data_IF_171743222286
#
_entry.id   IF_171743222286
#
_cell.length_a   1.000
_cell.length_b   1.000
_cell.length_c   1.000
_cell.angle_alpha   90.00
_cell.angle_beta   90.00
_cell.angle_gamma   90.00
#
_symmetry.space_group_name_H-M   'P 1'
#
loop_
_entity.id
_entity.type
_entity.pdbx_description
1 polymer ?
#
# COMPACT_ATOMS: atom_id res chain seq x y z
N UNK A 1 -5.36 -6.45 20.24
CA UNK A 1 -6.40 -5.46 19.42
C UNK A 1 -5.56 -6.13 17.65
N UNK A 2 -6.49 -5.67 17.42
CA UNK A 2 -5.97 -6.47 15.96
C UNK A 2 -5.65 -5.16 14.90
N UNK A 3 -4.78 -5.73 13.94
CA UNK A 3 -4.51 -4.44 12.91
C UNK A 3 -5.85 -3.88 12.11
N UNK A 4 -5.49 -2.36 12.52
CA UNK A 4 -6.51 -1.78 11.49
C UNK A 4 -5.86 -1.28 10.59
N UNK A 5 -6.33 -1.49 9.39
CA UNK A 5 -5.38 -0.96 8.75
C UNK A 5 -5.73 0.40 8.03
N UNK A 6 -5.14 1.20 7.83
CA UNK A 6 -5.46 2.42 6.94
C UNK A 6 -6.58 2.76 6.24
N UNK A 7 -7.52 3.43 5.97
CA UNK A 7 -8.30 3.62 4.83
C UNK A 7 -7.96 3.41 3.38
N UNK A 8 -8.04 2.21 2.57
CA UNK A 8 -7.55 2.10 1.19
C UNK A 8 -6.65 0.81 1.33
N UNK A 9 -6.07 0.67 2.27
CA UNK A 9 -4.96 -0.03 2.57
C UNK A 9 -5.57 -1.89 3.08
N UNK A 10 -6.24 -2.55 1.83
CA UNK A 10 -6.67 -4.25 2.40
C UNK A 10 -5.45 -4.77 1.60
N UNK A 11 -4.72 -5.07 1.87
CA UNK A 11 -3.62 -6.33 1.30
C UNK A 11 -4.19 -7.69 1.63
N UNK A 12 -3.91 -8.76 0.90
CA UNK A 12 -4.43 -9.53 0.91
C UNK A 12 -3.36 -11.32 1.08
N UNK A 13 -2.87 -11.58 1.90
CA UNK A 13 -1.80 -12.33 1.98
C UNK A 13 -2.11 -13.55 2.01
N UNK A 14 -0.87 -14.23 1.00
CA UNK A 14 -1.11 -15.63 0.83
C UNK A 14 -2.65 -16.77 0.41
N UNK A 15 -3.29 -15.80 -0.57
CA UNK A 15 -4.21 -16.70 -1.01
C UNK A 15 -3.85 -17.71 -1.89
N UNK A 16 -5.07 -18.52 -1.56
CA UNK A 16 -4.88 -19.91 -2.46
C UNK A 16 -4.99 -19.89 -3.88
N UNK A 17 -4.69 -20.30 -4.67
CA UNK A 17 -4.70 -20.11 -6.00
C UNK A 17 -5.43 -21.17 -7.17
N UNK A 18 -6.92 -21.23 -7.38
CA UNK A 18 -6.91 -19.70 -7.85
C UNK A 18 -7.28 -18.79 -6.99
N UNK A 19 -7.43 -17.87 -7.25
CA UNK A 19 -7.97 -16.43 -6.44
C UNK A 19 -8.86 -15.66 -7.35
N UNK A 20 -10.27 -15.79 -6.52
CA UNK A 20 -10.58 -14.74 -7.23
C UNK A 20 -11.53 -13.02 -6.10
N UNK A 21 -11.12 -12.06 -5.53
CA UNK A 21 -11.50 -11.44 -4.95
C UNK A 21 -11.86 -9.91 -5.23
N UNK A 22 -12.71 -9.04 -4.84
CA UNK A 22 -13.26 -7.97 -5.04
C UNK A 22 -11.81 -6.56 -4.95
N UNK A 23 -12.60 -5.95 -5.41
CA UNK A 23 -11.68 -4.48 -5.49
C UNK A 23 -12.40 -3.59 -5.10
N UNK A 24 -12.45 -3.24 -3.26
CA UNK A 24 -13.37 -2.74 -2.58
C UNK A 24 -12.43 -0.95 -3.15
N UNK A 25 -13.65 -0.21 -3.38
CA UNK A 25 -13.76 1.29 -4.05
C UNK A 25 -13.32 1.30 -5.61
N UNK A 26 -13.34 0.21 -6.15
CA UNK A 26 -13.10 0.48 -7.52
C UNK A 26 -11.68 0.43 -7.81
N UNK A 27 -11.02 0.87 -9.33
CA UNK A 27 -10.32 1.71 -9.97
C UNK A 27 -10.10 2.91 -10.23
N UNK A 28 -9.83 3.74 -10.06
CA UNK A 28 -9.20 4.99 -10.99
C UNK A 28 -8.07 5.81 -11.21
N UNK A 29 -8.02 6.43 -12.12
CA UNK A 29 -6.34 6.88 -12.47
C UNK A 29 -5.75 7.74 -11.26
N UNK A 30 -4.32 6.64 -11.16
CA UNK A 30 -3.71 7.34 -10.07
C UNK A 30 -3.23 5.64 -8.95
N UNK A 31 -4.70 4.68 -8.88
CA UNK A 31 -4.50 3.94 -8.48
C UNK A 31 -3.45 2.48 -8.62
N UNK A 32 -3.14 1.79 -8.23
CA UNK A 32 -2.22 0.96 -8.73
C UNK A 32 -2.39 -0.60 -8.00
N UNK A 33 -2.56 -1.72 -8.52
CA UNK A 33 -2.58 -3.02 -7.97
C UNK A 33 -1.30 -3.53 -8.21
N UNK A 34 -0.49 -3.93 -6.90
CA UNK A 34 0.72 -4.30 -6.44
C UNK A 34 0.50 -5.61 -6.44
N UNK A 35 1.35 -6.73 -7.05
CA UNK A 35 1.11 -8.31 -6.84
C UNK A 35 2.61 -8.98 -6.78
N UNK A 36 2.93 -9.02 -5.47
CA UNK A 36 4.15 -9.65 -5.18
C UNK A 36 3.94 -11.44 -4.68
N UNK A 37 4.50 -12.72 -5.74
CA UNK A 37 4.77 -13.74 -5.87
C UNK A 37 5.97 -14.68 -6.15
N UNK A 38 5.84 -15.73 -6.76
CA UNK A 38 6.88 -16.40 -6.83
C UNK A 38 6.38 -17.41 -8.41
N UNK A 39 7.26 -17.95 -8.90
CA UNK A 39 6.38 -19.05 -9.85
C UNK A 39 7.30 -20.43 -9.89
N UNK A 40 7.09 -21.61 -10.02
CA UNK A 40 7.56 -22.91 -9.99
C UNK A 40 8.33 -22.86 -11.13
N UNK A 41 9.55 -23.55 -10.73
CA UNK A 41 10.62 -24.12 -11.90
C UNK A 41 10.12 -24.90 -13.30
N UNK A 42 9.07 -25.75 -13.09
CA UNK A 42 7.72 -26.17 -14.04
C UNK A 42 7.18 -25.38 -14.62
N UNK A 43 6.97 -24.54 -13.96
CA UNK A 43 5.59 -22.91 -14.96
C UNK A 43 5.54 -23.33 -16.38
N UNK A 44 4.31 -23.49 -16.86
CA UNK A 44 4.01 -23.32 -17.93
C UNK A 44 3.27 -22.00 -18.59
N UNK A 45 1.86 -21.01 -17.10
CA UNK A 45 1.67 -19.90 -17.37
C UNK A 45 0.69 -19.96 -16.50
N UNK A 46 1.06 -18.57 -16.08
CA UNK A 46 -0.28 -18.10 -15.25
C UNK A 46 -0.94 -16.88 -15.85
N UNK A 47 -2.05 -15.67 -15.04
CA UNK A 47 -2.71 -15.24 -15.48
C UNK A 47 -2.94 -14.33 -14.59
N UNK A 48 -3.22 -13.10 -14.06
CA UNK A 48 -3.78 -11.93 -13.75
C UNK A 48 -4.68 -11.42 -14.43
N UNK A 49 -6.18 -11.21 -14.05
CA UNK A 49 -7.17 -10.67 -14.58
C UNK A 49 -7.89 -9.86 -13.91
N UNK A 50 -8.30 -8.66 -14.61
CA UNK A 50 -9.01 -7.53 -13.98
C UNK A 50 -10.37 -7.29 -14.41
N UNK A 51 -11.38 -8.48 -13.52
CA UNK A 51 -13.07 -8.42 -13.80
C UNK A 51 -14.04 -6.90 -13.55
N UNK A 52 -14.83 -6.94 -15.00
CA UNK A 52 -15.73 -5.96 -14.48
C UNK A 52 -16.90 -6.61 -13.73
N UNK A 53 -17.13 -7.52 -13.30
CA UNK A 53 -17.55 -8.08 -12.13
C UNK A 53 -16.69 -8.89 -11.04
N UNK A 54 -17.66 -9.79 -9.91
CA UNK A 54 -17.37 -10.79 -8.67
C UNK A 54 -17.60 -11.57 -9.55
N UNK A 55 -17.55 -11.89 -10.48
CA UNK A 55 -17.97 -13.91 -10.68
C UNK A 55 -16.75 -13.95 -11.82
N UNK A 56 -16.46 -15.41 -12.09
CA UNK A 56 -15.64 -15.79 -13.01
C UNK A 56 -15.95 -15.72 -14.38
N UNK A 57 -17.36 -15.43 -15.07
CA UNK A 57 -17.62 -15.41 -16.02
C UNK A 57 -18.23 -13.86 -16.99
N UNK A 58 -17.65 -12.99 -15.79
CA UNK A 58 -17.67 -11.86 -16.22
C UNK A 58 -16.46 -11.42 -16.56
N UNK A 59 -16.55 -9.78 -17.70
CA UNK A 59 -15.66 -9.52 -18.82
C UNK A 59 -14.54 -9.14 -17.87
N UNK A 60 -13.48 -9.48 -18.72
CA UNK A 60 -11.93 -9.19 -18.56
C UNK A 60 -11.67 -7.59 -19.45
N UNK A 61 -11.29 -6.85 -18.39
CA UNK A 61 -11.07 -5.58 -18.84
C UNK A 61 -9.14 -5.47 -19.18
N UNK A 62 -8.83 -6.40 -18.44
CA UNK A 62 -7.10 -6.47 -18.42
C UNK A 62 -6.88 -7.95 -17.92
N UNK A 63 -6.51 -8.89 -19.23
CA UNK A 63 -5.64 -10.10 -19.20
C UNK A 63 -4.11 -10.04 -19.04
N UNK A 64 -3.50 -10.36 -18.42
CA UNK A 64 -2.07 -10.73 -18.26
C UNK A 64 -1.82 -11.90 -17.90
N UNK A 65 -1.08 -12.36 -19.09
CA UNK A 65 -0.76 -13.78 -18.79
C UNK A 65 0.15 -14.32 -19.58
N UNK A 66 1.90 -14.81 -18.84
CA UNK A 66 2.53 -15.10 -19.03
C UNK A 66 2.79 -16.52 -19.40
N UNK A 67 3.59 -16.90 -20.38
CA UNK A 67 3.60 -18.14 -21.37
C UNK A 67 4.79 -18.70 -21.20
N UNK A 68 5.34 -19.87 -20.73
CA UNK A 68 6.49 -20.57 -20.48
C UNK A 68 6.38 -21.73 -21.43
N UNK A 69 5.65 -21.46 -22.88
CA UNK A 69 5.41 -22.65 -24.38
C UNK A 69 6.26 -22.73 -25.48
N UNK A 70 7.43 -22.56 -25.06
CA UNK A 70 8.59 -22.67 -26.36
C UNK A 70 8.71 -21.39 -27.08
N UNK A 71 7.89 -20.55 -26.92
CA UNK A 71 7.23 -19.33 -27.69
C UNK A 71 7.27 -18.21 -26.75
N UNK A 72 8.22 -18.26 -25.41
CA UNK A 72 7.96 -17.11 -24.51
C UNK A 72 7.34 -15.87 -24.74
N UNK A 73 6.47 -15.53 -23.91
CA UNK A 73 5.75 -14.04 -24.32
C UNK A 73 4.70 -13.93 -23.06
N UNK A 74 4.34 -12.62 -22.89
CA UNK A 74 3.36 -11.90 -22.27
C UNK A 74 1.95 -11.86 -23.14
N UNK A 75 0.79 -12.46 -22.73
CA UNK A 75 0.13 -11.88 -23.43
C UNK A 75 -0.76 -11.13 -22.99
N UNK A 76 -1.39 -10.14 -23.44
CA UNK A 76 -2.13 -8.81 -23.00
C UNK A 76 -3.30 -8.73 -24.17
N UNK A 77 -4.55 -8.69 -22.91
CA UNK A 77 -5.91 -8.78 -23.98
C UNK A 77 -7.31 -8.00 -22.85
N UNK A 78 -8.05 -7.89 -23.49
CA UNK A 78 -9.34 -7.74 -23.05
C UNK A 78 -10.68 -8.97 -23.56
N UNK A 79 -11.84 -9.51 -22.62
CA UNK A 79 -12.72 -10.60 -23.05
C UNK A 79 -13.51 -9.46 -22.60
N UNK A 80 -14.68 -9.46 -23.38
CA UNK A 80 -16.08 -8.69 -23.76
C UNK A 80 -16.87 -9.89 -24.16
N UNK A 81 -18.77 -9.64 -23.14
CA UNK A 81 -19.48 -10.87 -24.18
C UNK A 81 -19.19 -11.81 -24.45
N UNK A 82 -18.14 -12.49 -23.86
CA UNK A 82 -17.27 -14.12 -23.56
C UNK A 82 -16.35 -14.11 -25.19
N UNK A 83 -16.26 -13.22 -25.67
CA UNK A 83 -15.54 -12.84 -26.32
C UNK A 83 -13.84 -12.24 -26.61
N UNK A 84 -12.82 -13.05 -26.70
CA UNK A 84 -11.55 -12.24 -27.15
C UNK A 84 -11.35 -10.97 -27.90
N UNK A 85 -10.73 -9.63 -27.28
CA UNK A 85 -10.07 -9.04 -28.88
C UNK A 85 -8.59 -9.58 -29.27
N UNK A 86 -8.27 -8.45 -29.77
CA UNK A 86 -7.02 -8.51 -30.24
C UNK A 86 -5.47 -8.03 -29.12
N UNK A 87 -4.85 -10.05 -29.38
CA UNK A 87 -3.82 -10.17 -28.64
C UNK A 87 -2.88 -8.73 -28.48
N UNK A 88 -1.92 -8.34 -27.51
CA UNK A 88 -0.64 -7.57 -27.35
C UNK A 88 0.20 -9.13 -27.34
N UNK A 89 1.24 -9.41 -28.24
CA UNK A 89 2.00 -10.36 -27.95
C UNK A 89 3.25 -9.96 -27.18
N UNK A 90 4.15 -9.53 -26.59
CA UNK A 90 5.06 -9.08 -25.42
C UNK A 90 6.02 -10.42 -25.80
N UNK A 91 7.41 -10.39 -26.22
CA UNK A 91 8.16 -11.74 -26.78
C UNK A 91 9.29 -11.06 -25.81
N UNK A 92 10.02 -9.87 -25.06
CA UNK A 92 10.32 -9.81 -23.75
C UNK A 92 9.92 -10.62 -23.28
N UNK A 93 10.04 -11.43 -22.34
CA UNK A 93 9.56 -12.18 -20.86
C UNK A 93 10.21 -11.88 -19.63
N UNK A 94 9.65 -10.77 -18.57
CA UNK A 94 9.98 -10.49 -17.96
C UNK A 94 9.66 -10.91 -16.51
N UNK A 95 9.28 -12.06 -16.70
CA UNK A 95 9.39 -13.03 -15.39
C UNK A 95 10.35 -14.71 -15.74
N UNK A 96 10.35 -15.02 -14.95
CA UNK A 96 11.54 -15.94 -14.92
C UNK A 96 11.01 -17.14 -14.01
N UNK A 97 11.44 -18.80 -14.49
CA UNK A 97 11.14 -19.86 -13.67
C UNK A 97 11.93 -19.83 -12.38
N UNK A 98 10.94 -20.25 -11.27
CA UNK A 98 11.38 -20.39 -10.08
C UNK A 98 11.91 -19.17 -9.11
N UNK A 99 11.97 -18.15 -9.66
CA UNK A 99 11.95 -16.84 -9.61
C UNK A 99 10.87 -15.81 -8.78
N UNK A 100 11.01 -14.95 -7.77
CA UNK A 100 10.13 -14.41 -7.25
C UNK A 100 9.90 -13.30 -8.29
N UNK A 101 8.67 -12.13 -8.13
CA UNK A 101 8.63 -11.15 -9.28
C UNK A 101 7.53 -10.51 -7.93
N UNK A 102 7.75 -9.10 -8.62
CA UNK A 102 7.18 -7.72 -8.46
C UNK A 102 6.08 -7.71 -9.41
N UNK A 103 4.55 -7.34 -9.95
CA UNK A 103 3.84 -7.19 -10.43
C UNK A 103 2.93 -5.75 -10.55
N UNK A 104 3.10 -4.79 -10.84
CA UNK A 104 2.63 -3.66 -10.62
C UNK A 104 2.11 -3.17 -11.99
N UNK A 105 0.60 -2.87 -11.64
CA UNK A 105 -0.45 -2.45 -12.75
C UNK A 105 -0.96 -0.75 -12.25
N UNK A 106 -0.44 0.21 -12.66
CA UNK A 106 -0.64 1.46 -12.61
C UNK A 106 -1.91 1.94 -13.48
N UNK A 107 -2.89 2.35 -12.81
CA UNK A 107 -3.86 2.87 -13.57
C UNK A 107 -3.60 4.18 -14.17
N UNK A 108 -3.67 4.56 -15.32
CA UNK A 108 -3.81 6.33 -15.45
C UNK A 108 -5.21 6.35 -16.34
N UNK A 109 -5.51 7.64 -16.92
CA UNK A 109 -6.28 7.99 -17.61
C UNK A 109 -6.88 7.08 -18.91
N UNK A 110 -5.49 6.81 -19.35
CA UNK A 110 -5.50 6.57 -20.90
C UNK A 110 -5.08 5.13 -20.75
N UNK A 111 -4.73 4.24 -19.85
CA UNK A 111 -4.53 2.66 -19.93
C UNK A 111 -4.13 2.15 -18.67
N UNK A 112 -3.15 1.23 -18.52
CA UNK A 112 -2.58 0.46 -17.19
C UNK A 112 -1.18 0.06 -18.02
N UNK A 113 -0.32 0.95 -16.74
CA UNK A 113 0.98 1.03 -16.97
C UNK A 113 1.25 -0.20 -16.13
N UNK A 114 2.02 -1.57 -17.00
CA UNK A 114 2.53 -2.47 -16.24
C UNK A 114 4.62 -2.48 -15.95
N UNK A 115 4.56 -2.99 -14.93
CA UNK A 115 5.76 -2.66 -14.46
C UNK A 115 6.18 -4.12 -13.93
N UNK A 116 7.05 -5.05 -14.35
CA UNK A 116 7.72 -6.18 -13.51
C UNK A 116 8.94 -5.43 -12.93
N UNK A 117 9.32 -6.22 -11.51
CA UNK A 117 10.71 -6.11 -10.78
C UNK A 117 10.75 -4.00 -11.25
N UNK A 118 9.99 -3.64 -10.67
CA UNK A 118 10.81 -1.59 -11.15
C UNK A 118 10.72 -1.33 -12.48
N UNK A 119 10.82 -2.60 -13.36
CA UNK A 119 11.13 -1.87 -14.66
C UNK A 119 9.81 -1.96 -15.75
N UNK A 120 9.35 -0.61 -16.47
CA UNK A 120 8.33 -0.34 -17.43
C UNK A 120 8.35 -1.71 -18.00
N UNK A 121 7.36 -2.12 -18.54
CA UNK A 121 7.49 -3.39 -18.88
C UNK A 121 6.29 -3.29 -20.64
N UNK A 122 5.29 -2.81 -20.00
CA UNK A 122 4.14 -2.82 -21.32
C UNK A 122 3.14 -1.48 -20.95
N UNK A 123 2.32 -1.08 -21.93
CA UNK A 123 1.31 0.04 -21.53
C UNK A 123 0.47 -0.87 -22.39
N UNK A 124 -0.73 -1.01 -21.81
CA UNK A 124 -2.16 -1.78 -22.55
C UNK A 124 -3.64 -0.60 -22.72
N UNK A 125 -3.63 0.26 -23.39
CA UNK A 125 -4.93 0.78 -23.57
C UNK A 125 -6.32 0.11 -22.98
N UNK A 126 -7.15 1.29 -22.77
CA UNK A 126 -8.15 1.22 -22.11
C UNK A 126 -9.10 0.70 -22.99
N UNK A 127 -9.59 -1.00 -23.26
CA UNK A 127 -11.04 -1.58 -24.12
C UNK A 127 -11.82 -1.44 -23.12
N UNK A 128 -11.94 -1.77 -22.12
CA UNK A 128 -12.86 -0.98 -21.10
C UNK A 128 -12.51 -0.18 -20.19
N UNK A 129 -13.83 0.89 -19.66
CA UNK A 129 -13.87 1.74 -19.04
C UNK A 129 -13.64 1.30 -17.85
N UNK A 130 -11.97 1.78 -16.67
CA UNK A 130 -11.76 1.68 -15.52
C UNK A 130 -12.47 1.27 -14.75
N UNK A 131 -13.92 1.87 -14.28
CA UNK A 131 -14.43 2.47 -13.25
C UNK A 131 -15.48 1.20 -13.61
N UNK A 132 -15.18 0.23 -14.84
CA UNK A 132 -16.19 -1.12 -14.44
C UNK A 132 -15.48 -2.13 -13.93
N UNK A 133 -14.16 -1.83 -13.37
CA UNK A 133 -13.55 -2.92 -12.99
C UNK A 133 -13.70 -3.18 -11.28
N UNK A 134 -14.01 -4.36 -10.60
CA UNK A 134 -14.75 -4.93 -9.49
C UNK A 134 -13.96 -5.28 -8.66
N UNK A 135 -13.07 -6.79 -9.64
CA UNK A 135 -12.47 -8.05 -9.05
C UNK A 135 -11.24 -8.19 -9.47
N UNK A 136 -10.20 -8.71 -9.12
CA UNK A 136 -9.02 -9.20 -9.31
C UNK A 136 -8.97 -11.41 -9.58
N UNK A 137 -8.52 -11.64 -10.35
CA UNK A 137 -8.19 -13.39 -10.36
C UNK A 137 -6.99 -13.43 -10.79
N UNK A 138 -6.31 -14.27 -9.77
CA UNK A 138 -5.13 -14.71 -10.15
C UNK A 138 -5.19 -16.47 -10.70
N UNK A 139 -4.69 -16.78 -11.12
CA UNK A 139 -4.69 -18.59 -11.98
C UNK A 139 -3.72 -19.18 -12.51
N UNK A 140 -3.36 -20.93 -12.54
CA UNK A 140 -2.39 -21.00 -13.16
C UNK A 140 -1.46 -21.37 -12.46
N UNK A 141 -0.16 -21.36 -12.94
CA UNK A 141 1.12 -22.02 -12.16
C UNK A 141 2.12 -21.11 -11.51
N UNK A 142 1.20 -20.18 -10.33
CA UNK A 142 1.85 -19.33 -9.45
C UNK A 142 1.37 -19.23 -8.34
N UNK A 143 2.79 -19.25 -7.14
CA UNK A 143 2.29 -18.64 -5.85
C UNK A 143 1.95 -17.27 -5.30
N UNK A 144 0.85 -16.70 -4.70
CA UNK A 144 0.64 -15.13 -4.55
C UNK A 144 1.59 -15.12 -3.34
N UNK A 145 2.01 -14.10 -2.68
CA UNK A 145 2.16 -14.01 -1.34
C UNK A 145 1.34 -12.57 -0.84
N UNK A 146 1.69 -11.53 -1.47
CA UNK A 146 0.80 -10.17 -1.14
C UNK A 146 0.08 -9.90 -2.93
N UNK A 147 -1.45 -9.42 -2.23
CA UNK A 147 -2.17 -8.65 -3.43
C UNK A 147 -2.76 -7.99 -2.67
N UNK A 148 -2.23 -6.15 -3.28
CA UNK A 148 -2.86 -4.88 -2.66
C UNK A 148 -3.19 -4.17 -3.84
N UNK A 149 -3.62 -3.26 -3.31
CA UNK A 149 -4.88 -1.86 -4.13
C UNK A 149 -4.72 -0.83 -3.26
N UNK A 150 -3.59 0.21 -3.83
CA UNK A 150 -3.21 1.81 -3.60
C UNK A 150 -3.20 2.73 -3.86
N UNK A 151 -3.55 3.76 -3.88
CA UNK A 151 -4.28 5.21 -4.53
C UNK A 151 -5.36 4.91 -5.09
N UNK A 152 -5.62 6.39 -5.39
CA UNK A 152 -6.71 6.50 -6.36
C UNK A 152 -7.87 7.20 -4.95
N UNK A 153 -7.43 8.58 -4.71
CA UNK A 153 -7.93 9.03 -3.31
C UNK A 153 -9.22 9.35 -3.02
N UNK A 154 -9.24 8.18 -1.89
CA UNK A 154 -10.42 8.57 -0.98
C UNK A 154 -11.34 9.83 -1.00
N UNK A 155 -11.36 10.86 -1.79
CA UNK A 155 -12.07 11.99 -2.08
C UNK A 155 -13.33 11.68 -2.70
N UNK A 156 -14.19 10.92 -1.83
CA UNK A 156 -15.04 10.40 -2.38
C UNK A 156 -16.37 11.12 -1.34
N UNK A 157 -16.78 12.41 -1.14
CA UNK A 157 -17.48 12.98 -0.86
C UNK A 157 -18.78 12.37 -1.34
N UNK A 158 -20.31 11.99 -0.81
CA UNK A 158 -20.98 11.69 -1.10
C UNK A 158 -21.79 12.48 -2.16
N UNK A 159 -22.27 12.32 -3.09
CA UNK A 159 -22.66 13.07 -4.13
C UNK A 159 -23.62 13.60 -3.27
N UNK A 160 -23.64 14.58 -2.56
CA UNK A 160 -25.07 15.68 -2.39
C UNK A 160 -25.41 16.43 -3.62
N UNK A 161 -27.00 16.44 -4.01
CA UNK A 161 -27.18 16.00 -4.91
C UNK A 161 -27.50 17.66 -5.61
N UNK A 162 -27.46 17.49 -6.49
CA UNK A 162 -27.63 18.51 -7.56
C UNK A 162 -28.91 19.01 -7.22
N UNK A 163 -29.08 20.11 -5.98
CA UNK A 163 -30.30 20.96 -6.08
C UNK A 163 -29.79 22.22 -6.44
N UNK A 164 -29.51 22.91 -7.83
CA UNK A 164 -29.24 24.41 -7.84
C UNK A 164 -30.07 24.85 -9.11
N UNK A 165 -31.18 24.87 -8.91
CA UNK A 165 -32.07 25.36 -9.66
C UNK A 165 -31.72 26.80 -9.51
N UNK A 166 -31.22 27.69 -11.04
CA UNK A 166 -30.72 28.80 -11.34
C UNK A 166 -32.27 29.16 -12.42
N UNK A 167 -33.28 30.15 -11.93
CA UNK A 167 -33.64 31.12 -12.82
C UNK A 167 -33.43 32.86 -12.55
N UNK A 168 -33.48 33.66 -13.16
CA UNK A 168 -32.73 34.98 -12.71
C UNK A 168 -33.69 36.25 -12.48
N UNK A 169 -33.15 36.91 -11.71
CA UNK A 169 -34.03 37.99 -11.67
C UNK A 169 -33.35 39.61 -10.66
N UNK A 170 -33.05 40.36 -11.01
CA UNK A 170 -33.84 41.67 -10.26
C UNK A 170 -32.93 42.41 -10.21
N UNK A 171 -32.49 43.40 -10.23
CA UNK A 171 -31.30 44.48 -10.28
C UNK A 171 -32.94 45.41 -8.85
N UNK A 172 -31.94 46.49 -8.32
CA UNK A 172 -32.33 47.69 -6.97
C UNK A 172 -31.90 47.33 -5.77
N UNK A 173 -31.35 48.38 -5.34
CA UNK A 173 -31.00 50.27 -5.37
C UNK A 173 -31.41 50.68 -4.06
N UNK A 174 -29.92 50.60 -3.02
CA UNK A 174 -30.47 52.22 -2.08
C UNK A 174 -29.68 51.79 -0.68
N UNK A 175 -29.09 52.50 -0.09
CA UNK A 175 -29.91 53.12 1.73
C UNK A 175 -28.57 52.36 2.53
N UNK A 176 -27.40 53.58 3.16
CA UNK A 176 -27.17 53.80 4.43
C UNK A 176 -28.26 54.12 5.00
N UNK A 177 -27.56 54.36 6.53
CA UNK A 177 -26.65 53.97 7.49
C UNK A 177 -27.47 53.57 9.17
N UNK A 178 -26.90 52.99 9.44
CA UNK A 178 -26.87 52.49 11.06
C UNK A 178 -27.14 51.92 12.03
N UNK A 179 -26.62 52.02 13.02
CA UNK A 179 -27.00 51.29 14.37
C UNK A 179 -26.28 50.40 15.33
N UNK A 180 -26.08 50.64 16.50
CA UNK A 180 -25.22 49.69 17.45
C UNK A 180 -25.84 49.49 18.26
N UNK A 181 -25.21 48.24 19.05
CA UNK A 181 -25.67 47.53 20.62
C UNK A 181 -26.35 46.35 20.76
N UNK A 182 -25.82 45.24 20.91
CA UNK A 182 -25.77 44.76 21.89
C UNK A 182 -27.23 43.44 22.32
N UNK A 183 -26.69 42.81 22.55
CA UNK A 183 -27.19 41.31 23.75
C UNK A 183 -27.98 40.66 23.83
N UNK A 184 -28.22 39.70 23.72
CA UNK A 184 -29.01 38.47 24.29
C UNK A 184 -29.36 37.12 23.45
N UNK A 185 -28.75 35.94 24.31
CA UNK A 185 -28.98 34.50 24.52
C UNK A 185 -30.86 34.33 24.72
N UNK A 186 -31.70 33.43 24.69
CA UNK A 186 -30.80 32.19 24.71
C UNK A 186 -32.43 31.08 23.76
N UNK A 187 -32.28 30.46 22.69
CA UNK A 187 -33.02 29.55 22.38
C UNK A 187 -32.59 28.23 21.76
N UNK A 188 -33.05 26.98 21.78
CA UNK A 188 -32.65 25.86 21.69
C UNK A 188 -32.37 24.65 20.26
N UNK A 189 -31.43 24.30 19.87
CA UNK A 189 -31.72 23.70 18.79
C UNK A 189 -31.27 21.77 19.48
N UNK A 190 -32.46 21.21 18.81
CA UNK A 190 -32.84 19.96 18.69
C UNK A 190 -31.99 19.37 17.64
N UNK A 191 -31.65 18.25 17.76
CA UNK A 191 -31.47 17.02 16.67
C UNK A 191 -30.17 16.82 16.29
N UNK A 192 -29.77 15.25 15.79
CA UNK A 192 -28.91 14.55 15.22
C UNK A 192 -27.66 14.12 16.25
N UNK A 193 -27.72 12.82 16.72
CA UNK A 193 -26.77 12.33 16.83
C UNK A 193 -26.50 11.51 16.06
N UNK A 194 -25.04 11.88 15.60
CA UNK A 194 -24.59 11.75 14.65
C UNK A 194 -22.79 11.23 15.34
N UNK A 195 -22.72 9.57 15.13
CA UNK A 195 -21.24 8.84 16.12
C UNK A 195 -20.02 9.96 15.40
N UNK A 196 -19.21 9.96 16.02
CA UNK A 196 -17.80 10.93 15.47
C UNK A 196 -17.13 9.54 14.31
N UNK A 197 -16.79 11.00 13.29
CA UNK A 197 -16.17 10.27 12.43
C UNK A 197 -14.56 9.75 12.97
N UNK A 198 -14.55 8.85 12.55
CA UNK A 198 -12.79 8.16 12.69
C UNK A 198 -11.86 8.94 12.34
N UNK A 199 -11.65 9.43 12.67
CA UNK A 199 -10.45 10.40 12.54
C UNK A 199 -8.84 9.62 12.84
N UNK A 200 -8.93 8.23 11.85
CA UNK A 200 -7.48 8.00 11.52
C UNK A 200 -6.93 8.90 10.77
N UNK A 201 -5.67 9.19 11.71
CA UNK A 201 -4.67 9.68 10.78
C UNK A 201 -4.21 8.93 9.38
N UNK A 202 -4.37 9.96 8.68
CA UNK A 202 -4.25 9.66 7.22
C UNK A 202 -2.83 9.17 7.04
N UNK A 203 -2.45 8.46 5.79
CA UNK A 203 -0.94 8.46 5.63
C UNK A 203 -0.71 9.37 4.91
N UNK A 204 0.80 10.10 5.18
CA UNK A 204 1.50 11.30 4.85
C UNK A 204 2.17 11.55 3.69
N UNK A 205 2.06 12.07 2.57
CA UNK A 205 3.24 12.43 1.71
C UNK A 205 3.06 10.96 0.85
N UNK A 206 3.35 11.63 -0.59
CA UNK A 206 3.74 10.09 -1.69
C UNK A 206 4.29 9.07 -1.33
N UNK A 207 3.89 7.99 -1.77
CA UNK A 207 4.92 6.69 -1.56
C UNK A 207 6.03 6.83 -2.00
N UNK A 208 7.26 6.15 -1.88
CA UNK A 208 8.36 6.10 -2.21
C UNK A 208 8.20 4.54 -3.15
N UNK A 209 8.38 4.40 -4.42
CA UNK A 209 8.87 3.21 -5.07
C UNK A 209 9.77 2.35 -5.22
N UNK A 210 10.35 1.41 -5.03
CA UNK A 210 11.73 1.01 -5.10
C UNK A 210 12.70 1.68 -4.89
N UNK A 211 13.12 2.03 -3.80
CA UNK A 211 14.14 2.83 -3.24
C UNK A 211 15.41 2.03 -3.05
N UNK A 212 16.83 2.66 -3.32
CA UNK A 212 17.49 1.63 -3.18
C UNK A 212 18.23 1.51 -1.59
N UNK A 213 19.20 0.56 -2.02
CA UNK A 213 19.44 0.11 0.01
C UNK A 213 20.72 0.82 -0.12
N UNK A 214 21.56 1.61 1.12
CA UNK A 214 20.77 1.79 1.83
C UNK A 214 20.08 2.94 1.28
N UNK A 215 18.84 2.98 2.61
CA UNK A 215 17.49 4.15 2.44
C UNK A 215 18.05 4.94 3.27
N UNK A 216 18.13 6.51 2.98
CA UNK A 216 17.60 7.06 4.23
C UNK A 216 16.49 8.05 3.59
N UNK A 217 15.14 8.59 4.39
CA UNK A 217 13.99 9.50 4.37
C UNK A 217 13.68 10.06 5.26
N UNK A 218 13.77 11.47 5.23
CA UNK A 218 12.74 12.30 6.20
C UNK A 218 11.36 11.72 6.35
N UNK A 219 10.96 11.64 7.18
CA UNK A 219 9.21 11.34 7.78
C UNK A 219 8.40 12.49 7.88
N UNK A 220 8.26 12.94 6.97
CA UNK A 220 7.26 14.48 6.29
C UNK A 220 6.24 14.64 7.84
N UNK A 221 6.67 15.38 8.45
CA UNK A 221 5.57 16.11 9.66
C UNK A 221 6.31 15.40 10.69
N UNK A 222 7.43 14.25 10.69
CA UNK A 222 7.87 13.76 11.77
C UNK A 222 7.24 12.57 12.07
N UNK A 223 7.29 11.37 13.30
CA UNK A 223 6.75 10.66 14.09
C UNK A 223 5.76 11.36 14.97
N UNK A 224 4.36 10.70 15.00
CA UNK A 224 3.39 11.15 15.99
C UNK A 224 2.48 10.64 16.69
N UNK A 225 2.30 10.21 17.63
CA UNK A 225 0.97 9.03 18.02
C UNK A 225 0.29 8.24 16.59
N UNK A 226 0.03 7.33 16.89
CA UNK A 226 -1.31 6.85 16.09
C UNK A 226 -0.56 6.90 14.22
N UNK A 227 0.59 7.76 14.34
CA UNK A 227 1.20 7.56 13.14
C UNK A 227 1.74 6.30 12.51
N UNK A 228 1.88 5.17 11.39
CA UNK A 228 1.86 4.63 10.91
C UNK A 228 2.69 4.22 9.69
N UNK A 229 3.88 3.70 9.71
CA UNK A 229 5.12 3.47 8.65
C UNK A 229 4.84 2.06 7.48
N UNK A 230 4.95 2.15 6.81
CA UNK A 230 4.43 0.85 5.95
C UNK A 230 5.49 0.57 5.30
N UNK A 231 6.52 -0.26 4.81
CA UNK A 231 7.65 -1.02 4.33
C UNK A 231 7.03 -1.89 3.97
N UNK A 232 7.49 -2.16 2.55
CA UNK A 232 7.69 -3.74 1.51
C UNK A 232 8.89 -3.94 1.07
N UNK A 233 9.04 -5.14 1.31
CA UNK A 233 10.85 -5.49 0.40
C UNK A 233 10.63 -6.87 0.32
N UNK A 234 11.90 -7.34 -0.17
CA UNK A 234 12.21 -8.69 -0.60
C UNK A 234 13.33 -9.01 0.50
N UNK A 235 13.71 -10.11 1.22
CA UNK A 235 14.51 -10.38 1.63
C UNK A 235 15.14 -11.77 0.73
N UNK A 236 16.41 -11.37 0.14
CA UNK A 236 16.86 -12.13 -0.79
C UNK A 236 17.42 -13.46 -0.34
N UNK A 237 17.60 -14.61 -0.72
CA UNK A 237 18.30 -15.82 -0.44
C UNK A 237 19.69 -15.35 -0.04
N UNK A 238 20.59 -16.07 0.71
CA UNK A 238 21.38 -15.84 1.44
C UNK A 238 21.58 -14.78 2.59
N UNK A 239 20.69 -13.74 2.51
CA UNK A 239 20.37 -12.80 3.30
C UNK A 239 20.81 -12.85 4.85
N UNK A 240 21.97 -11.84 5.72
CA UNK A 240 22.07 -12.56 6.72
C UNK A 240 21.33 -11.59 7.90
N UNK A 241 21.09 -10.05 7.34
CA UNK A 241 20.59 -9.32 8.45
C UNK A 241 20.48 -7.90 7.78
N UNK A 242 18.76 -7.38 8.15
CA UNK A 242 18.76 -6.08 7.11
C UNK A 242 18.36 -5.07 8.98
N UNK A 243 18.50 -3.76 8.81
CA UNK A 243 18.22 -2.76 10.12
C UNK A 243 17.67 -2.02 9.38
N UNK A 244 16.70 -1.44 10.02
CA UNK A 244 15.31 -0.38 10.00
C UNK A 244 15.57 0.57 11.22
N UNK A 245 15.93 1.84 10.60
CA UNK A 245 16.24 2.76 12.14
C UNK A 245 15.03 3.47 12.33
N UNK A 246 14.60 4.12 13.20
CA UNK A 246 13.49 5.23 13.92
C UNK A 246 14.65 6.18 14.12
N UNK A 247 15.22 7.39 13.74
CA UNK A 247 16.26 8.60 13.92
C UNK A 247 15.92 9.21 14.98
N UNK A 248 16.60 10.73 15.54
CA UNK A 248 16.07 11.76 16.00
C UNK A 248 17.27 12.77 15.00
N UNK A 249 17.03 13.07 13.72
CA UNK A 249 18.22 13.58 12.56
C UNK A 249 18.95 14.44 13.30
N UNK A 250 18.45 15.33 14.28
CA UNK A 250 19.44 16.50 15.23
C UNK A 250 20.31 15.94 16.40
N UNK A 251 20.43 14.60 16.62
CA UNK A 251 21.30 14.03 17.30
C UNK A 251 21.75 12.44 17.30
N UNK A 252 21.35 12.30 15.92
CA UNK A 252 21.28 10.72 15.73
C UNK A 252 21.46 9.82 16.58
N UNK A 253 20.62 10.45 17.58
CA UNK A 253 19.70 9.06 18.23
C UNK A 253 18.87 8.06 17.80
N UNK A 254 18.64 6.35 17.58
CA UNK A 254 18.26 6.17 17.01
C UNK A 254 17.19 5.37 18.15
N UNK A 255 16.30 6.03 17.89
CA UNK A 255 14.98 5.70 19.20
C UNK A 255 13.77 4.36 19.14
N UNK A 256 14.54 3.80 18.02
CA UNK A 256 13.77 2.38 17.52
C UNK A 256 14.78 1.86 16.26
N UNK A 257 15.68 0.66 17.18
CA UNK A 257 16.25 0.64 15.90
C UNK A 257 15.96 -1.29 15.86
N UNK A 258 15.43 -1.77 14.30
CA UNK A 258 15.20 -2.86 14.48
C UNK A 258 15.95 -3.87 13.47
N UNK A 259 16.49 -5.24 14.17
CA UNK A 259 17.72 -5.74 12.91
C UNK A 259 16.97 -7.07 13.34
N UNK A 260 16.26 -7.35 11.80
CA UNK A 260 15.96 -9.30 11.91
C UNK A 260 17.29 -9.71 11.21
N UNK A 261 17.48 -10.88 11.90
CA UNK A 261 18.93 -11.48 11.61
C UNK A 261 18.29 -12.87 11.37
N UNK A 262 18.34 -12.66 10.40
CA UNK A 262 17.33 -14.24 9.17
C UNK A 262 18.30 -15.45 9.80
N UNK A 263 19.48 -15.21 9.27
CA UNK A 263 20.47 -16.78 9.79
C UNK A 263 20.37 -16.78 10.94
N UNK A 264 20.14 -16.21 12.06
CA UNK A 264 20.57 -16.39 13.52
C UNK A 264 19.00 -16.84 14.08
N UNK A 265 17.97 -16.56 12.94
CA UNK A 265 16.60 -17.11 13.49
C UNK A 265 16.18 -16.04 14.53
N UNK A 266 16.99 -14.59 14.90
CA UNK A 266 15.98 -13.67 15.84
C UNK A 266 16.08 -12.51 15.35
N UNK A 267 14.91 -11.90 16.02
CA UNK A 267 15.12 -9.91 15.60
C UNK A 267 15.70 -9.43 17.02
N UNK A 268 16.72 -8.63 16.53
CA UNK A 268 17.12 -7.80 17.82
C UNK A 268 16.40 -6.34 17.74
N UNK A 269 16.15 -5.69 18.82
CA UNK A 269 15.34 -4.20 19.12
C UNK A 269 16.33 -3.59 20.01
N UNK A 270 16.53 -2.57 20.24
CA UNK A 270 17.56 -1.86 20.85
C UNK A 270 17.21 -0.05 20.45
N UNK A 271 17.67 0.51 21.58
CA UNK A 271 17.80 2.66 21.17
C UNK A 271 19.14 2.58 21.34
N UNK A 272 19.81 3.92 20.54
CA UNK A 272 21.25 4.18 20.47
C UNK A 272 21.16 5.60 20.88
N UNK A 273 21.49 5.80 22.37
CA UNK A 273 21.31 6.97 23.15
C UNK A 273 22.09 7.68 23.10
N UNK A 274 22.89 8.94 22.80
CA UNK A 274 24.12 9.44 23.20
C UNK A 274 25.69 8.30 22.90
N UNK A 275 25.11 8.09 21.19
CA UNK A 275 26.13 7.15 21.01
C UNK A 275 25.98 6.03 21.37
N UNK A 276 25.20 5.23 22.73
CA UNK A 276 25.81 4.12 23.33
C UNK A 276 24.39 3.53 23.09
N UNK A 277 24.93 1.65 23.13
CA UNK A 277 23.41 1.19 23.01
C UNK A 277 22.96 0.84 24.37
N UNK A 278 21.67 0.67 24.48
CA UNK A 278 20.80 0.02 25.10
C UNK A 278 20.74 -1.32 25.85
N UNK A 279 20.13 -1.67 26.36
CA UNK A 279 19.66 -3.27 27.02
C UNK A 279 18.86 -4.20 25.69
N UNK A 280 19.42 -4.98 25.03
CA UNK A 280 18.73 -5.70 24.14
C UNK A 280 17.35 -5.91 24.44
N UNK A 281 16.67 -6.08 23.16
CA UNK A 281 15.10 -7.46 23.07
C UNK A 281 15.55 -7.99 22.48
N UNK A 282 15.11 -9.65 22.38
CA UNK A 282 15.37 -10.39 21.70
C UNK A 282 13.98 -11.48 21.64
N UNK A 283 13.17 -11.52 22.83
CA UNK A 283 11.85 -12.38 23.28
C UNK A 283 11.56 -12.45 21.94
N UNK A 284 10.75 -13.15 20.91
CA UNK A 284 9.75 -12.92 19.91
C UNK A 284 9.55 -14.79 19.98
N UNK A 285 8.13 -15.05 19.84
CA UNK A 285 7.43 -16.47 19.38
C UNK A 285 8.06 -17.34 18.29
N UNK A 286 7.61 -16.43 17.50
CA UNK A 286 9.15 -16.50 16.09
C UNK A 286 9.55 -15.44 15.53
N UNK A 287 10.61 -15.61 14.08
CA UNK A 287 11.45 -14.65 13.26
C UNK A 287 10.05 -14.23 12.23
N UNK A 288 9.06 -13.28 11.96
CA UNK A 288 8.54 -13.28 10.58
C UNK A 288 9.47 -12.47 9.47
N UNK A 289 10.01 -12.73 8.93
CA UNK A 289 11.20 -12.34 8.61
C UNK A 289 11.82 -13.96 7.71
N UNK A 290 11.49 -14.25 6.70
CA UNK A 290 12.04 -15.54 5.87
C UNK A 290 13.40 -14.84 5.05
N UNK A 291 14.28 -15.72 4.33
CA UNK A 291 15.02 -15.30 2.89
C UNK A 291 14.28 -15.54 2.12
N UNK A 292 14.28 -15.30 0.50
CA UNK A 292 13.52 -15.76 -0.26
C UNK A 292 12.03 -15.12 -0.36
N UNK A 293 11.66 -14.39 0.61
CA UNK A 293 10.08 -14.09 1.03
C UNK A 293 9.90 -12.86 0.93
N UNK A 294 8.87 -11.73 0.18
CA UNK A 294 8.21 -10.48 0.37
C UNK A 294 8.06 -10.56 2.05
N UNK A 295 8.10 -8.94 2.73
CA UNK A 295 7.61 -8.56 3.74
C UNK A 295 6.73 -7.46 3.79
N UNK A 296 5.13 -7.23 4.21
CA UNK A 296 4.79 -6.13 4.42
C UNK A 296 4.47 -5.88 5.80
N UNK A 297 5.54 -4.93 6.44
CA UNK A 297 5.51 -4.50 7.57
C UNK A 297 5.06 -3.22 7.91
N UNK A 298 4.08 -2.93 8.81
CA UNK A 298 3.70 -2.01 9.36
C UNK A 298 4.23 -1.78 10.64
N UNK A 299 4.84 -0.65 11.19
CA UNK A 299 4.99 -0.18 12.07
C UNK A 299 4.14 1.32 13.14
N UNK A 300 3.14 0.57 13.64
CA UNK A 300 2.36 2.00 14.43
C UNK A 300 3.29 2.68 15.23
N UNK A 301 3.27 4.10 15.42
CA UNK A 301 3.60 4.95 16.82
C UNK A 301 2.82 5.19 17.88
N UNK A 302 2.49 4.01 18.89
CA UNK A 302 1.67 4.38 20.16
C UNK A 302 1.98 5.46 20.79
N UNK A 303 1.43 5.95 21.90
CA UNK A 303 1.66 6.88 23.08
C UNK A 303 3.01 6.21 23.95
N UNK A 304 3.12 4.96 24.39
CA UNK A 304 3.78 4.20 24.90
C UNK A 304 5.26 3.27 24.61
N UNK A 305 4.76 3.00 23.23
CA UNK A 305 5.47 2.04 22.11
C UNK A 305 5.05 1.83 21.05
N UNK A 306 6.60 1.36 20.08
CA UNK A 306 6.04 0.98 19.10
C UNK A 306 4.94 -0.39 18.99
N UNK A 307 4.24 -0.48 17.85
CA UNK A 307 3.86 -2.32 17.35
C UNK A 307 4.14 -2.63 15.79
N UNK A 308 4.64 -3.63 15.79
CA UNK A 308 4.96 -4.06 14.81
C UNK A 308 4.31 -5.00 14.07
N UNK A 309 4.05 -5.38 12.80
CA UNK A 309 3.14 -6.01 12.33
C UNK A 309 3.75 -6.65 10.97
N UNK A 310 3.84 -7.53 10.42
CA UNK A 310 4.49 -8.63 9.42
C UNK A 310 3.19 -9.30 9.12
N UNK A 311 3.30 -9.04 7.79
CA UNK A 311 2.46 -10.00 6.83
C UNK A 311 1.08 -9.82 7.44
N UNK A 312 0.41 -8.78 8.08
CA UNK A 312 -1.13 -8.69 8.87
C UNK A 312 -0.91 -9.10 10.62
N UNK A 313 0.04 -9.65 10.55
CA UNK A 313 0.15 -10.44 12.00
C UNK A 313 1.12 -9.61 12.76
N UNK A 314 0.54 -9.53 14.43
CA UNK A 314 1.09 -8.44 15.29
C UNK A 314 2.60 -9.60 15.38
N UNK A 315 3.59 -8.80 15.20
CA UNK A 315 5.20 -9.72 15.23
C UNK A 315 5.67 -9.02 17.29
N UNK A 316 5.56 -7.75 17.06
CA UNK A 316 6.26 -6.96 18.35
C UNK A 316 5.72 -5.90 18.73
N UNK A 317 5.67 -5.58 20.16
CA UNK A 317 5.69 -4.65 20.87
C UNK A 317 7.41 -3.82 21.13
N UNK A 318 7.75 -2.39 21.12
CA UNK A 318 8.85 -2.58 22.00
C UNK A 318 8.82 -0.57 22.35
N UNK A 319 8.99 -0.69 23.47
CA UNK A 319 8.54 0.66 24.48
C UNK A 319 9.51 1.60 24.40
N UNK A 320 8.73 2.75 24.36
CA UNK A 320 9.59 3.74 23.87
C UNK A 320 10.62 3.94 25.18
N UNK A 321 12.09 4.30 24.76
CA UNK A 321 12.96 4.49 26.01
C UNK A 321 13.30 5.70 26.18
N UNK A 322 12.30 6.60 25.54
CA UNK A 322 12.93 8.30 25.69
C UNK A 322 11.07 8.33 25.21
N UNK A 323 11.03 9.92 26.03
CA UNK A 323 9.63 10.76 26.09
C UNK A 323 9.76 11.14 24.47
N UNK A 324 11.36 11.43 23.44
CA UNK A 324 11.25 12.25 22.45
C UNK A 324 10.95 11.76 21.51
N UNK A 325 10.03 10.50 21.31
CA UNK A 325 9.65 9.79 20.29
C UNK A 325 8.86 10.67 19.39
N UNK A 326 8.56 11.91 19.60
CA UNK A 326 8.00 13.09 18.70
C UNK A 326 8.67 13.50 17.96
N UNK A 327 9.86 13.36 18.22
CA UNK A 327 11.38 13.80 17.63
C UNK A 327 12.09 13.26 16.54
N UNK A 328 11.52 12.25 16.21
CA UNK A 328 12.03 11.31 15.37
C UNK A 328 11.46 11.74 14.06
N UNK A 329 12.18 11.80 12.89
CA UNK A 329 12.02 12.22 11.69
C UNK A 329 12.59 12.09 11.03
N UNK A 330 13.32 10.80 10.98
CA UNK A 330 14.09 9.67 9.68
C UNK A 330 14.28 8.93 10.01
N UNK A 331 14.05 8.08 8.97
CA UNK A 331 13.55 6.37 8.60
C UNK A 331 15.33 5.76 7.78
N UNK A 332 16.66 5.38 8.34
CA UNK A 332 17.13 4.53 7.53
C UNK A 332 16.87 2.83 7.82
N UNK A 333 16.95 2.43 6.52
CA UNK A 333 16.86 0.81 6.20
C UNK A 333 18.36 0.77 5.67
N UNK A 334 18.33 -0.53 6.01
CA UNK A 334 20.12 -0.37 5.53
C UNK A 334 20.05 -2.40 5.66
N UNK A 335 21.38 -3.14 4.98
CA UNK A 335 21.78 -4.10 5.23
C UNK A 335 20.81 -5.04 4.35
N UNK A 336 20.93 -6.86 4.29
CA UNK A 336 20.53 -7.34 3.26
C UNK A 336 19.09 -7.64 2.88
N UNK A 337 18.59 -6.60 2.26
CA UNK A 337 17.15 -6.29 1.82
C UNK A 337 17.00 -5.43 0.53
N UNK A 338 15.96 -5.59 -0.14
CA UNK A 338 15.23 -5.11 -1.34
C UNK A 338 14.53 -4.54 -1.30
N UNK A 339 14.28 -3.55 -1.59
CA UNK A 339 12.94 -2.12 -1.10
C UNK A 339 12.11 -2.45 -2.27
N UNK A 340 10.52 -2.11 -1.85
CA UNK A 340 9.92 -1.82 -3.22
C UNK A 340 8.78 -1.26 -2.96
N UNK A 341 8.25 -0.46 -1.86
CA UNK A 341 7.21 0.49 -1.16
C UNK A 341 7.79 0.92 0.28
N UNK A 342 7.47 2.32 0.69
CA UNK A 342 7.92 3.06 1.83
C UNK A 342 6.56 3.99 1.79
N UNK A 343 5.53 3.37 2.88
CA UNK A 343 4.53 4.81 3.14
C UNK A 343 4.86 5.64 4.25
N UNK A 344 4.57 6.54 4.30
CA UNK A 344 4.95 7.38 5.94
C UNK A 344 3.63 8.01 6.26
#
# INVERSE_FOLDING_TARGET
MAFVAPPGYQPVYNPSIPYLGPIYGGLQPGSSVYIQGSTPEDMTRFRVNLLCGQTEDSDIALHVNPRFDGWDKVVFNTKQDGSWGDDDKIRKMPFRKGENFELVIQVTAEGYNIKVNGQDFHTFEHRIHVAKVQAIQVAGDVKIQTINIIGGGMGGGCPGGDMGGGYPGGNMGGGYPGGNMGGGYPGGNMGGGGYPESCLPGMGGQPVHNPPVPYQGMIPGGLSAKRTIIIRGLLPFGGIRMAINFVVSKTNDIAFHLNPRVKDRTVVRNSKIGGKWGKEERELKCNPFMEGEYFDMSIRCGNQKFKVFVNGQHALDFSHRTKLFNEVDRLEIEGDVQLSYIQF
#
